data_IF_502185650965
#
_entry.id   IF_502185650965
#
_cell.length_a   1.000
_cell.length_b   1.000
_cell.length_c   1.000
_cell.angle_alpha   90.00
_cell.angle_beta   90.00
_cell.angle_gamma   90.00
#
_symmetry.space_group_name_H-M   'P 1'
#
loop_
_entity.id
_entity.type
_entity.pdbx_description
1 polymer ?
#
# COMPACT_ATOMS: atom_id res chain seq x y z
N UNK A 1 -3.84 0.79 6.13
CA UNK A 1 -2.83 0.94 4.51
C UNK A 1 -2.66 2.37 4.05
N UNK A 2 -1.90 2.57 3.54
CA UNK A 2 -1.53 4.08 3.15
C UNK A 2 -0.56 4.01 2.60
N UNK A 3 -0.17 5.46 1.49
CA UNK A 3 0.64 5.57 0.64
C UNK A 3 1.67 6.77 0.75
N UNK A 4 3.14 6.56 1.56
CA UNK A 4 3.65 7.45 1.37
C UNK A 4 4.86 8.08 0.31
N UNK A 5 5.04 9.08 0.08
CA UNK A 5 5.69 9.43 -1.33
C UNK A 5 7.13 10.51 -1.04
N UNK A 6 7.62 10.19 -1.37
CA UNK A 6 9.47 10.29 -0.97
C UNK A 6 10.10 10.87 -2.02
N UNK A 7 11.08 11.39 -2.31
CA UNK A 7 12.38 11.46 -3.52
C UNK A 7 13.28 11.18 -3.44
N UNK A 8 13.88 10.67 -4.37
CA UNK A 8 15.70 10.65 -4.08
C UNK A 8 16.19 11.87 -4.95
N UNK A 9 16.34 12.70 -4.19
CA UNK A 9 17.04 14.10 -4.67
C UNK A 9 16.26 15.29 -5.29
N UNK A 10 16.47 15.97 -6.29
CA UNK A 10 15.65 16.84 -6.80
C UNK A 10 14.56 16.35 -7.66
N UNK A 11 14.24 15.08 -8.54
CA UNK A 11 13.40 15.06 -9.27
C UNK A 11 13.05 13.08 -9.10
N UNK A 12 13.55 12.48 -8.26
CA UNK A 12 12.76 11.12 -8.61
C UNK A 12 12.47 10.50 -7.29
N UNK A 13 10.95 11.29 -7.78
CA UNK A 13 9.56 10.56 -7.01
C UNK A 13 10.04 9.27 -7.31
N UNK A 14 9.04 8.95 -5.81
CA UNK A 14 8.50 7.22 -5.74
C UNK A 14 7.36 7.83 -4.62
N UNK A 15 6.48 6.26 -4.82
CA UNK A 15 5.28 5.97 -3.80
C UNK A 15 5.66 4.76 -2.73
N UNK A 16 5.23 4.81 -1.94
CA UNK A 16 5.35 3.08 -1.13
C UNK A 16 3.72 2.90 -0.91
N UNK A 17 3.69 1.77 -0.97
CA UNK A 17 2.20 1.31 -0.37
C UNK A 17 2.78 0.38 0.68
N UNK A 18 1.99 1.20 2.17
CA UNK A 18 2.49 0.96 3.18
C UNK A 18 0.82 -0.24 3.68
N UNK A 19 1.43 -1.11 3.68
CA UNK A 19 0.37 -2.21 4.81
C UNK A 19 0.81 -2.80 6.37
N UNK A 20 0.16 -1.83 7.22
CA UNK A 20 0.41 -2.49 8.79
C UNK A 20 -0.71 -3.55 9.18
N UNK A 21 -0.29 -4.63 9.84
CA UNK A 21 -1.48 -5.29 10.18
C UNK A 21 -1.70 -4.83 11.72
N UNK A 22 -2.63 -4.43 12.21
CA UNK A 22 -2.94 -3.95 13.71
C UNK A 22 -2.96 -4.22 14.50
N UNK A 23 -3.54 -5.81 14.45
CA UNK A 23 -3.48 -6.80 15.63
C UNK A 23 -1.97 -7.32 15.90
N UNK A 24 -1.23 -7.39 14.93
CA UNK A 24 0.14 -8.26 15.30
C UNK A 24 1.14 -7.24 14.98
N UNK A 25 0.79 -5.91 14.28
CA UNK A 25 2.03 -5.00 13.96
C UNK A 25 3.29 -5.01 13.49
N UNK A 26 2.86 -6.47 12.59
CA UNK A 26 3.82 -6.70 11.34
C UNK A 26 3.48 -5.93 10.17
N UNK A 27 4.31 -5.40 9.65
CA UNK A 27 4.39 -5.12 7.82
C UNK A 27 4.05 -5.82 7.14
N UNK A 28 3.38 -6.41 6.91
CA UNK A 28 3.55 -7.90 5.31
C UNK A 28 3.38 -6.81 4.61
N UNK A 29 3.29 -5.73 4.10
CA UNK A 29 3.41 -5.18 2.34
C UNK A 29 4.40 -3.65 2.36
N UNK A 30 5.68 -3.33 1.98
CA UNK A 30 6.20 -2.19 2.11
C UNK A 30 6.59 -2.42 0.09
N UNK A 31 5.99 -1.61 -0.70
CA UNK A 31 6.59 -1.68 -1.89
C UNK A 31 6.27 -0.55 -2.39
N UNK A 32 7.68 -0.38 -2.96
CA UNK A 32 7.84 1.36 -3.67
C UNK A 32 8.45 1.21 -4.99
N UNK A 33 7.30 2.09 -5.75
CA UNK A 33 7.44 2.32 -7.14
C UNK A 33 7.55 3.87 -7.19
N UNK A 34 8.40 3.99 -8.61
CA UNK A 34 8.40 5.32 -9.28
C UNK A 34 6.90 6.01 -9.42
N UNK A 35 5.93 4.96 -9.85
CA UNK A 35 4.09 5.33 -10.03
C UNK A 35 3.60 3.56 -9.46
N UNK A 36 2.78 4.43 -8.47
CA UNK A 36 1.74 3.19 -8.07
C UNK A 36 0.26 3.37 -8.52
N UNK A 37 -0.41 2.03 -10.02
CA UNK A 37 -1.04 2.22 -10.24
C UNK A 37 -2.31 0.92 -9.14
N UNK A 38 -3.48 1.78 -9.37
CA UNK A 38 -4.56 0.81 -8.56
C UNK A 38 -4.62 -0.59 -9.15
N UNK A 39 -4.11 -1.15 -9.90
CA UNK A 39 -3.92 -2.24 -10.81
C UNK A 39 -2.80 -2.75 -10.09
N UNK A 40 -1.51 -2.35 -9.84
CA UNK A 40 -0.07 -2.37 -8.92
C UNK A 40 -0.66 -2.94 -7.70
N UNK A 41 -1.57 -2.18 -7.21
CA UNK A 41 -1.76 -1.90 -5.66
C UNK A 41 -2.73 -3.37 -5.27
N UNK A 42 -3.88 -3.33 -6.12
CA UNK A 42 -4.53 -4.38 -5.97
C UNK A 42 -3.65 -6.13 -6.53
N UNK A 43 -2.85 -5.95 -7.07
CA UNK A 43 -1.90 -7.48 -7.19
C UNK A 43 -1.23 -7.55 -6.19
N UNK A 44 -0.56 -6.69 -5.04
CA UNK A 44 -0.29 -6.62 -4.17
C UNK A 44 -1.18 -7.28 -3.11
N UNK A 45 -1.91 -6.41 -2.70
CA UNK A 45 -3.32 -6.89 -1.81
C UNK A 45 -3.54 -8.09 -2.05
N UNK A 46 -3.66 -8.50 -3.48
CA UNK A 46 -4.10 -10.44 -3.50
C UNK A 46 -3.27 -10.99 -3.24
N UNK A 47 -2.00 -10.83 -3.34
CA UNK A 47 -0.81 -11.45 -2.65
C UNK A 47 -1.11 -11.97 -1.46
N UNK A 48 -1.19 -10.53 -0.81
CA UNK A 48 -1.03 -10.70 0.76
C UNK A 48 -2.17 -11.52 1.51
N UNK A 49 -3.51 -11.41 0.27
CA UNK A 49 -4.34 -12.19 1.25
C UNK A 49 -4.21 -14.06 0.67
N UNK A 50 -3.54 -14.13 -0.25
CA UNK A 50 -3.03 -15.35 -0.07
C UNK A 50 -2.42 -16.03 0.60
N UNK A 51 -1.30 -15.21 1.41
CA UNK A 51 -0.20 -15.40 2.14
C UNK A 51 -0.92 -15.48 3.63
N UNK A 52 -1.32 -14.57 4.30
CA UNK A 52 -1.61 -13.90 5.27
C UNK A 52 -3.77 -14.02 5.27
N UNK A 53 -4.01 -14.53 4.53
CA UNK A 53 -5.32 -14.77 4.73
C UNK A 53 -6.89 -13.01 4.31
N UNK A 54 -7.85 -13.12 4.38
CA UNK A 54 -8.36 -11.82 3.58
C UNK A 54 -8.40 -11.61 5.61
N UNK A 55 -8.52 -9.95 5.33
CA UNK A 55 -8.33 -9.35 6.58
C UNK A 55 -10.01 -8.95 6.21
N UNK A 56 -10.57 -8.83 8.11
CA UNK A 56 -11.86 -8.44 8.31
C UNK A 56 -12.07 -6.89 7.58
N UNK A 57 -11.27 -6.04 7.62
CA UNK A 57 -11.39 -4.86 7.06
C UNK A 57 -10.29 -4.20 6.98
N UNK A 58 -9.91 -3.18 5.87
CA UNK A 58 -9.13 -2.48 5.49
C UNK A 58 -9.33 -1.11 5.54
N UNK A 59 -8.55 -0.15 6.36
CA UNK A 59 -8.59 0.75 7.28
C UNK A 59 -7.84 1.90 5.67
N UNK A 60 -8.08 3.03 5.62
CA UNK A 60 -6.88 3.85 4.82
C UNK A 60 -7.12 5.21 5.05
N UNK A 61 -6.58 6.10 5.85
CA UNK A 61 -6.37 7.41 5.61
C UNK A 61 -7.16 8.15 4.76
N UNK A 62 -6.93 7.94 3.38
CA UNK A 62 -6.99 8.64 2.11
C UNK A 62 -8.75 8.22 1.82
N UNK A 63 -9.51 9.92 1.65
CA UNK A 63 -10.87 9.87 1.13
C UNK A 63 -10.38 9.37 -0.55
N UNK A 64 -11.04 8.48 -0.79
CA UNK A 64 -10.89 7.90 -2.21
C UNK A 64 -12.70 8.79 -2.83
N UNK A 65 -12.03 10.01 -3.16
CA UNK A 65 -13.56 10.30 -3.95
C UNK A 65 -13.54 9.73 -5.55
N UNK A 66 -14.42 8.75 -5.70
CA UNK A 66 -15.07 8.42 -7.18
C UNK A 66 -15.13 9.81 -7.47
N UNK A 67 -14.05 9.88 -8.71
CA UNK A 67 -14.27 10.58 -10.19
C UNK A 67 -15.35 9.71 -10.65
#
# INVERSE_FOLDING_TARGET
MDFVSDSFGTSRNFRMLTVVDDSTRQCPCLVADPSLSGTRVARELVALIRVYGKPGCIFSDNVLCAE
#
